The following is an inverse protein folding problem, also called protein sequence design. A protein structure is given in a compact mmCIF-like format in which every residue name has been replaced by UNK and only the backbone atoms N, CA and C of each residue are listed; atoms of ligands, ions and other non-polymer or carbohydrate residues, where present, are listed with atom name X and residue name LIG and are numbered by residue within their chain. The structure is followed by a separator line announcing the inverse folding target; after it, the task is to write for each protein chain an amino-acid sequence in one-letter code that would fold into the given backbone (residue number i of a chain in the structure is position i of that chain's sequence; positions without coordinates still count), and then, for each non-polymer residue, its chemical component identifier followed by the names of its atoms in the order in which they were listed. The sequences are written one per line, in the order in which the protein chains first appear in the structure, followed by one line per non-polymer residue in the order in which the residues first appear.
data_IF_077040580232
#
_entry.id   IF_077040580232
#
_cell.length_a   1.000
_cell.length_b   1.000
_cell.length_c   1.000
_cell.angle_alpha   90.00
_cell.angle_beta   90.00
_cell.angle_gamma   90.00
#
_symmetry.space_group_name_H-M   'P 1'
#
loop_
_entity.id
_entity.type
_entity.pdbx_description
1 polymer ?
#
# COMPACT_ATOMS: atom_id res chain seq x y z
N UNK A 1 -16.49 13.70 1.38
CA UNK A 1 -16.40 12.50 2.11
C UNK A 1 -16.08 12.96 4.26
N UNK A 2 -17.55 11.96 4.51
CA UNK A 2 -17.37 12.23 5.85
C UNK A 2 -16.51 11.75 6.46
N UNK A 3 -15.60 12.21 7.48
CA UNK A 3 -14.71 12.05 8.37
C UNK A 3 -15.10 11.51 9.43
N UNK A 4 -15.45 10.43 9.84
CA UNK A 4 -14.96 9.55 11.44
C UNK A 4 -14.40 9.63 12.23
N UNK A 5 -14.85 10.41 13.70
CA UNK A 5 -14.11 10.42 14.70
C UNK A 5 -13.81 8.94 15.12
N UNK A 6 -12.66 8.23 15.70
CA UNK A 6 -11.98 7.07 15.98
C UNK A 6 -11.31 7.21 17.66
N UNK A 7 -11.55 6.54 17.96
CA UNK A 7 -10.81 6.86 19.80
C UNK A 7 -9.95 6.16 19.65
N UNK A 8 -8.83 6.53 19.75
CA UNK A 8 -7.37 5.47 20.03
C UNK A 8 -6.52 5.74 21.35
N UNK A 9 -5.70 4.74 21.67
CA UNK A 9 -4.71 4.78 22.82
C UNK A 9 -3.57 5.20 21.99
N UNK A 10 -2.61 5.98 22.22
CA UNK A 10 -1.49 6.67 22.17
C UNK A 10 -0.74 6.91 23.28
N UNK A 11 0.56 6.42 23.41
CA UNK A 11 1.47 7.04 24.33
C UNK A 11 1.73 8.96 24.61
N UNK A 12 1.31 9.17 25.82
CA UNK A 12 0.86 10.54 26.15
C UNK A 12 2.01 11.25 26.16
N UNK A 13 3.58 10.86 25.65
CA UNK A 13 4.65 11.74 26.09
C UNK A 13 5.12 12.37 24.33
N UNK A 14 4.37 11.41 23.75
CA UNK A 14 4.96 11.46 21.73
C UNK A 14 3.32 12.23 21.87
N UNK A 15 2.02 11.95 22.39
CA UNK A 15 0.87 13.48 22.23
C UNK A 15 1.52 14.64 22.06
N UNK A 16 1.96 14.68 23.37
CA UNK A 16 2.61 15.84 24.07
C UNK A 16 3.57 16.53 23.20
N UNK A 17 4.48 15.73 22.59
CA UNK A 17 5.48 16.18 21.71
C UNK A 17 4.91 16.94 20.65
N UNK A 18 4.45 15.68 19.94
CA UNK A 18 3.59 16.35 19.35
C UNK A 18 2.81 17.66 18.64
N UNK A 19 1.92 17.85 19.66
CA UNK A 19 0.96 19.11 20.36
C UNK A 19 1.89 20.40 20.32
N UNK A 20 3.08 19.88 20.56
CA UNK A 20 4.14 21.26 20.91
C UNK A 20 4.84 21.62 19.75
N UNK A 21 5.21 20.46 18.84
CA UNK A 21 5.72 20.66 17.22
C UNK A 21 4.89 21.11 16.66
N UNK A 22 3.67 21.59 16.97
CA UNK A 22 2.01 21.75 16.09
C UNK A 22 1.61 20.85 14.80
N UNK A 23 2.04 19.42 15.19
CA UNK A 23 1.84 18.44 14.12
C UNK A 23 0.45 18.44 13.96
N UNK A 24 -0.26 18.34 12.56
CA UNK A 24 -1.53 18.13 12.62
C UNK A 24 -1.79 16.48 12.78
N UNK A 25 -1.75 15.97 13.95
CA UNK A 25 -2.16 14.45 14.21
C UNK A 25 -3.41 14.11 13.55
N UNK A 26 -4.65 14.52 13.36
CA UNK A 26 -5.23 13.83 12.23
C UNK A 26 -4.94 13.61 10.52
N UNK A 27 -4.35 15.00 9.78
CA UNK A 27 -3.36 14.54 8.82
C UNK A 27 -2.13 13.17 8.76
N UNK A 28 -1.81 13.43 9.63
CA UNK A 28 -0.44 12.42 9.93
C UNK A 28 -0.82 11.46 9.81
N UNK A 29 -1.79 11.04 10.78
CA UNK A 29 -2.44 9.44 11.18
C UNK A 29 -3.46 9.11 9.93
N UNK A 30 -4.04 9.98 9.02
CA UNK A 30 -4.49 9.56 8.04
C UNK A 30 -3.79 9.03 6.80
N UNK A 31 -2.45 10.07 6.89
CA UNK A 31 -1.40 9.24 5.69
C UNK A 31 -1.21 7.84 5.95
N UNK A 32 -0.48 7.82 7.09
CA UNK A 32 0.08 6.63 7.80
C UNK A 32 -0.60 5.47 7.73
N UNK A 33 -1.98 5.46 7.96
CA UNK A 33 -3.01 4.73 7.89
C UNK A 33 -3.48 4.52 6.41
N UNK A 34 -3.29 5.53 5.57
CA UNK A 34 -3.96 5.10 4.58
C UNK A 34 -2.92 4.00 3.50
N UNK A 35 -1.31 4.56 4.01
CA UNK A 35 -0.05 3.61 3.09
C UNK A 35 -0.17 2.00 3.92
N UNK A 36 -0.26 2.17 5.68
CA UNK A 36 -0.59 0.95 5.91
C UNK A 36 -1.28 -0.32 5.18
N UNK A 37 -2.76 0.06 5.32
CA UNK A 37 -3.85 -0.31 4.13
C UNK A 37 -3.49 -0.75 3.08
N UNK A 38 -2.82 0.40 2.17
CA UNK A 38 -2.49 0.12 0.82
C UNK A 38 -1.19 -1.13 0.55
N UNK A 39 -0.12 -0.88 1.90
CA UNK A 39 1.00 -2.24 1.85
C UNK A 39 0.05 -3.46 2.08
N UNK A 40 -1.13 -3.46 3.21
CA UNK A 40 -1.61 -4.83 3.04
C UNK A 40 -2.35 -5.39 2.15
N UNK A 41 -3.67 -4.40 1.54
CA UNK A 41 -4.09 -4.97 0.48
C UNK A 41 -2.73 -5.16 -0.82
N UNK A 42 -1.97 -4.57 -1.32
CA UNK A 42 -1.14 -5.19 -2.14
C UNK A 42 -0.47 -6.44 -1.92
N UNK A 43 -0.21 -6.82 -0.14
CA UNK A 43 -0.03 -8.00 -0.19
C UNK A 43 -0.71 -9.13 -0.46
N UNK A 44 -2.15 -8.72 0.15
CA UNK A 44 -3.29 -9.80 -0.31
C UNK A 44 -3.38 -9.94 -1.19
N UNK A 45 -3.46 -9.39 -2.41
CA UNK A 45 -3.65 -9.37 -3.79
C UNK A 45 -2.28 -10.10 -4.50
N UNK A 46 -1.65 -10.17 -3.92
CA UNK A 46 -0.06 -10.67 -4.65
C UNK A 46 -0.55 -12.13 -4.03
N UNK A 47 -0.70 -12.08 -2.95
CA UNK A 47 -1.18 -13.91 -2.64
C UNK A 47 -2.22 -14.02 -3.54
N UNK A 48 -3.51 -13.63 -3.56
CA UNK A 48 -4.53 -14.02 -3.90
C UNK A 48 -4.01 -14.72 -6.02
N UNK A 49 -3.38 -13.86 -6.11
CA UNK A 49 -3.16 -13.48 -7.41
C UNK A 49 -1.88 -14.17 -7.68
N UNK A 50 -1.42 -15.12 -7.32
CA UNK A 50 0.24 -15.93 -7.21
C UNK A 50 0.77 -16.64 -8.19
N UNK A 51 -0.88 -17.84 -8.04
CA UNK A 51 -0.93 -18.54 -9.05
C UNK A 51 -1.12 -18.21 -10.69
N UNK A 52 -1.77 -16.83 -11.07
CA UNK A 52 -2.30 -16.48 -12.07
C UNK A 52 -0.92 -15.37 -12.91
N UNK A 53 0.21 -14.92 -11.65
CA UNK A 53 1.19 -14.44 -11.79
C UNK A 53 2.30 -15.32 -12.39
N UNK A 54 2.50 -16.71 -11.78
CA UNK A 54 3.49 -17.79 -12.06
C UNK A 54 3.16 -18.40 -13.48
N UNK A 55 1.30 -18.74 -13.41
CA UNK A 55 1.13 -19.03 -14.73
C UNK A 55 1.22 -18.41 -16.24
N UNK A 56 1.39 -16.93 -15.76
CA UNK A 56 1.59 -15.87 -16.55
C UNK A 56 3.20 -15.68 -16.76
N UNK A 57 3.96 -16.11 -16.06
CA UNK A 57 5.71 -16.45 -16.27
C UNK A 57 5.76 -17.32 -16.72
N UNK A 58 5.25 -18.96 -16.57
CA UNK A 58 5.97 -19.62 -17.19
C UNK A 58 5.44 -20.17 -18.63
N UNK A 59 4.48 -19.06 -19.13
CA UNK A 59 3.98 -19.08 -19.89
C UNK A 59 4.74 -17.92 -20.97
N UNK A 60 5.87 -16.94 -20.51
CA UNK A 60 6.47 -16.22 -21.00
C UNK A 60 7.90 -16.76 -21.15
N UNK A 61 8.41 -17.76 -20.22
CA UNK A 61 9.54 -18.01 -20.38
C UNK A 61 9.64 -19.63 -21.36
N UNK A 62 8.12 -19.99 -22.06
CA UNK A 62 7.99 -21.07 -22.60
C UNK A 62 8.00 -20.10 -24.30
N UNK A 63 7.27 -19.05 -24.20
CA UNK A 63 6.82 -18.64 -25.38
C UNK A 63 7.65 -17.23 -25.64
N UNK A 64 8.64 -16.48 -24.91
CA UNK A 64 8.95 -15.60 -25.26
C UNK A 64 7.80 -14.06 -24.46
N UNK A 65 8.77 -13.02 -24.60
CA UNK A 65 7.32 -11.87 -24.37
C UNK A 65 6.94 -11.52 -25.94
N UNK A 66 5.58 -11.46 -24.90
CA UNK A 66 4.24 -11.23 -25.88
C UNK A 66 4.70 -9.97 -26.48
N UNK A 67 4.67 -9.77 -27.66
CA UNK A 67 4.62 -8.57 -28.82
C UNK A 67 5.88 -8.11 -28.84
N UNK A 68 7.31 -9.03 -28.51
CA UNK A 68 8.27 -8.44 -28.17
C UNK A 68 8.66 -7.64 -30.03
N UNK A 69 8.19 -8.85 -30.81
CA UNK A 69 8.36 -8.32 -32.42
C UNK A 69 8.08 -6.70 -32.56
N UNK A 70 7.33 -6.11 -32.11
CA UNK A 70 6.94 -4.59 -31.79
C UNK A 70 7.26 -3.72 -31.09
N UNK A 71 7.76 -4.38 -30.32
CA UNK A 71 9.09 -2.85 -29.34
C UNK A 71 9.71 -2.14 -30.03
N UNK A 72 9.12 -0.67 -30.35
CA UNK A 72 10.30 0.38 -30.67
C UNK A 72 11.46 0.87 -29.80
N UNK A 73 12.17 0.57 -29.64
CA UNK A 73 13.43 1.04 -28.82
C UNK A 73 13.45 2.64 -29.44
#
# INVERSE_FOLDING_TARGET
MTKRATNLTIDPALLDEARALNINLSATFEASLRDAVRARKAAQWLEENRAAIQSSNDWVEKNGLPLEKYRQF
#
